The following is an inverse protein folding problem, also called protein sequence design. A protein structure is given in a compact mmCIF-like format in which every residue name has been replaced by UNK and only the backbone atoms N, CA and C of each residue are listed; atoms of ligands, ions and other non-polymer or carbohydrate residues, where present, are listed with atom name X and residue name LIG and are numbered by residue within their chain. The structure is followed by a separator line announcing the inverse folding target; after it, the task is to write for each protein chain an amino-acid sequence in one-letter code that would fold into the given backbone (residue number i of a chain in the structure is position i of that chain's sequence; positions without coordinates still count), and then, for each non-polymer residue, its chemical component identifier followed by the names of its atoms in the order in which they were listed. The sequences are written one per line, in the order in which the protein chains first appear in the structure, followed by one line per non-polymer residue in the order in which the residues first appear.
data_IF_942777720233
#
_entry.id   IF_942777720233
#
_cell.length_a   1.000
_cell.length_b   1.000
_cell.length_c   1.000
_cell.angle_alpha   90.00
_cell.angle_beta   90.00
_cell.angle_gamma   90.00
#
_symmetry.space_group_name_H-M   'P 1'
#
loop_
_entity.id
_entity.type
_entity.pdbx_description
1 polymer ?
#
# COMPACT_ATOMS: atom_id res chain seq x y z
N UNK A 1 0.90 -11.05 -22.48
CA UNK A 1 0.68 -10.11 -21.30
C UNK A 1 1.70 -10.37 -19.79
N UNK A 2 2.48 -9.52 -19.36
CA UNK A 2 2.78 -9.58 -18.01
C UNK A 2 1.60 -9.66 -17.20
N UNK A 3 1.66 -10.40 -16.00
CA UNK A 3 0.49 -10.51 -14.75
C UNK A 3 1.35 -10.77 -13.69
N UNK A 4 0.23 -10.48 -12.74
CA UNK A 4 0.96 -10.25 -11.01
C UNK A 4 1.84 -12.19 -10.68
N UNK A 5 0.94 -12.70 -11.86
CA UNK A 5 2.56 -13.78 -11.18
C UNK A 5 3.47 -13.84 -11.36
N UNK A 6 3.93 -13.07 -12.75
CA UNK A 6 5.23 -12.67 -12.96
C UNK A 6 6.12 -12.00 -12.27
N UNK A 7 5.53 -11.19 -10.87
CA UNK A 7 6.32 -10.39 -10.87
C UNK A 7 7.06 -10.66 -9.52
N UNK A 8 8.55 -10.73 -9.56
CA UNK A 8 9.52 -11.69 -8.73
C UNK A 8 9.55 -11.16 -7.44
N UNK A 9 8.37 -10.80 -6.88
CA UNK A 9 8.31 -10.38 -5.48
C UNK A 9 7.65 -11.67 -4.62
N UNK A 10 8.21 -11.77 -3.21
CA UNK A 10 7.69 -12.99 -2.80
C UNK A 10 6.92 -12.23 -1.26
N UNK A 11 5.67 -13.00 -1.25
CA UNK A 11 4.99 -12.61 -0.11
C UNK A 11 6.07 -12.49 1.51
N UNK A 12 5.76 -11.80 2.12
CA UNK A 12 6.58 -11.40 3.23
C UNK A 12 8.25 -11.62 3.22
N UNK A 13 8.58 -11.13 1.90
CA UNK A 13 10.12 -10.92 1.62
C UNK A 13 9.84 -8.93 2.13
N UNK A 14 11.38 -8.70 2.24
CA UNK A 14 11.12 -7.44 2.05
C UNK A 14 12.28 -6.65 1.06
N UNK A 15 11.73 -5.52 0.65
CA UNK A 15 12.08 -4.66 -0.50
C UNK A 15 11.93 -3.65 -0.58
N UNK A 16 13.40 -2.96 -0.72
CA UNK A 16 13.23 -1.13 -1.08
C UNK A 16 12.01 -0.76 -2.11
N UNK A 17 12.11 0.46 -2.07
CA UNK A 17 10.87 1.41 -2.58
C UNK A 17 11.38 0.95 -4.29
N UNK A 18 12.79 1.39 -4.23
CA UNK A 18 13.41 1.12 -5.57
C UNK A 18 13.06 -0.54 -6.57
N UNK A 19 13.52 -1.57 -5.49
CA UNK A 19 13.40 -2.82 -5.85
C UNK A 19 11.09 -2.94 -6.73
N UNK A 20 10.94 -2.99 -5.69
CA UNK A 20 9.36 -2.32 -5.67
C UNK A 20 8.87 -2.25 -7.05
N UNK A 21 9.06 -0.80 -7.07
CA UNK A 21 9.01 -0.06 -8.25
C UNK A 21 9.57 -0.60 -9.60
N UNK A 22 10.86 -1.31 -9.12
CA UNK A 22 11.46 -1.88 -10.78
C UNK A 22 10.43 -2.86 -11.27
N UNK A 23 10.14 -3.52 -10.04
CA UNK A 23 9.79 -4.89 -10.34
C UNK A 23 8.21 -5.05 -10.86
N UNK A 24 7.74 -3.95 -10.36
CA UNK A 24 6.43 -4.01 -11.07
C UNK A 24 6.05 -3.01 -12.15
N UNK A 25 7.19 -2.77 -12.95
CA UNK A 25 7.03 -2.20 -14.25
C UNK A 25 7.33 -0.61 -14.38
N UNK A 26 6.68 -0.30 -13.23
CA UNK A 26 6.86 1.30 -13.25
C UNK A 26 7.56 2.60 -13.59
N UNK A 27 9.19 1.75 -13.32
CA UNK A 27 10.10 2.69 -13.71
C UNK A 27 10.79 2.75 -14.88
N UNK A 28 9.97 1.66 -15.89
CA UNK A 28 10.41 1.03 -16.96
C UNK A 28 10.19 1.95 -17.68
N UNK A 29 8.73 3.49 -17.73
CA UNK A 29 8.45 3.94 -18.63
C UNK A 29 8.67 5.00 -18.49
N UNK A 30 10.27 5.57 -17.99
CA UNK A 30 10.57 6.58 -18.01
C UNK A 30 10.72 7.69 -16.24
N UNK A 31 9.78 6.86 -15.63
CA UNK A 31 9.72 7.18 -14.07
C UNK A 31 10.95 7.03 -13.79
N UNK A 32 11.12 7.83 -12.47
CA UNK A 32 11.81 7.21 -11.47
C UNK A 32 11.20 7.73 -9.98
N UNK A 33 12.10 6.44 -9.07
CA UNK A 33 11.22 5.82 -7.60
C UNK A 33 11.10 7.51 -7.17
N UNK A 34 12.04 8.97 -7.31
CA UNK A 34 11.53 9.74 -6.54
C UNK A 34 10.77 10.74 -7.61
N UNK A 35 9.33 10.27 -8.35
CA UNK A 35 8.70 10.96 -9.06
C UNK A 35 7.40 11.14 -8.30
N UNK A 36 7.48 9.53 -7.23
CA UNK A 36 6.51 8.95 -7.00
C UNK A 36 6.58 9.62 -5.76
N UNK A 37 5.55 10.46 -5.42
CA UNK A 37 5.07 11.40 -4.35
C UNK A 37 3.90 10.53 -3.22
N UNK A 38 2.93 10.05 -3.78
CA UNK A 38 2.14 9.36 -2.96
C UNK A 38 2.09 8.05 -2.43
N UNK A 39 1.50 7.36 -1.58
CA UNK A 39 1.86 5.57 -1.51
C UNK A 39 0.82 4.83 -2.24
N UNK A 40 1.08 5.22 -3.25
CA UNK A 40 0.39 4.52 -4.29
C UNK A 40 1.03 4.41 -5.48
N UNK A 41 0.88 3.20 -6.52
CA UNK A 41 1.38 3.25 -8.08
C UNK A 41 0.76 2.51 -8.62
N UNK A 42 0.05 2.91 -9.59
CA UNK A 42 -0.95 2.46 -10.59
C UNK A 42 0.22 1.59 -11.55
N UNK A 43 -0.05 0.42 -11.84
CA UNK A 43 0.25 -0.29 -13.05
C UNK A 43 0.07 -0.97 -13.92
N UNK A 44 -0.73 -0.37 -15.39
CA UNK A 44 -1.77 -0.86 -15.77
C UNK A 44 -0.77 -2.20 -16.85
N UNK A 45 0.21 -2.26 -17.00
CA UNK A 45 0.89 -3.36 -17.66
C UNK A 45 0.75 -5.17 -16.89
N UNK A 46 0.44 -4.64 -15.43
CA UNK A 46 0.11 -5.95 -14.85
C UNK A 46 -1.47 -5.58 -13.80
N UNK A 47 -1.76 -4.96 -14.51
CA UNK A 47 -3.44 -4.04 -13.64
C UNK A 47 -3.26 -4.09 -12.05
N UNK A 48 -2.34 -3.73 -11.91
CA UNK A 48 -2.00 -3.90 -10.18
C UNK A 48 -2.32 -2.30 -9.68
N UNK A 49 -2.99 -1.81 -8.24
CA UNK A 49 -2.45 -0.56 -7.51
C UNK A 49 -1.39 -1.71 -6.66
N UNK A 50 -0.17 -0.34 -6.05
CA UNK A 50 0.91 -1.03 -5.31
C UNK A 50 0.65 0.22 -4.35
N UNK A 51 0.53 -0.15 -3.14
CA UNK A 51 -0.04 0.30 -1.91
C UNK A 51 1.13 0.45 -0.73
N UNK A 52 2.20 1.27 -0.91
CA UNK A 52 3.54 1.82 -0.07
C UNK A 52 3.06 2.31 1.32
N UNK A 53 2.83 1.65 2.56
CA UNK A 53 2.45 2.16 4.00
C UNK A 53 3.61 2.42 4.52
N UNK A 54 3.60 3.27 5.59
CA UNK A 54 4.55 3.50 6.72
C UNK A 54 3.64 3.41 8.09
N UNK A 55 4.08 2.49 8.55
CA UNK A 55 3.17 2.48 9.95
C UNK A 55 3.25 3.88 10.79
N UNK A 56 4.48 4.33 11.04
CA UNK A 56 4.70 5.10 12.47
C UNK A 56 5.57 6.27 11.18
N UNK A 57 4.24 7.59 11.64
CA UNK A 57 4.13 8.54 11.25
C UNK A 57 4.34 9.64 12.22
N UNK A 58 5.93 10.93 11.45
CA UNK A 58 5.35 11.89 12.41
C UNK A 58 5.37 13.21 12.22
N UNK A 59 5.02 13.94 13.29
CA UNK A 59 4.52 15.36 12.91
C UNK A 59 5.25 16.13 11.92
N UNK A 60 6.70 15.31 11.86
CA UNK A 60 7.60 16.58 11.04
C UNK A 60 7.56 15.85 9.26
N UNK A 61 6.89 14.47 9.19
CA UNK A 61 6.06 14.32 7.72
C UNK A 61 5.18 14.75 7.47
N UNK A 62 3.77 14.87 8.23
CA UNK A 62 2.36 15.44 7.65
C UNK A 62 2.27 16.16 9.07
N UNK A 63 0.95 17.18 8.72
CA UNK A 63 0.62 18.11 9.76
C UNK A 63 -0.94 17.12 10.47
N UNK A 64 -1.15 17.34 11.56
CA UNK A 64 -2.38 16.84 12.43
C UNK A 64 -3.52 16.49 11.54
N UNK A 65 -4.08 17.32 10.75
CA UNK A 65 -4.61 17.16 10.10
C UNK A 65 -4.47 16.62 8.75
N UNK A 66 -3.62 16.13 7.99
CA UNK A 66 -3.12 15.26 7.02
C UNK A 66 -2.80 13.68 7.42
N UNK A 67 -2.51 13.39 8.64
CA UNK A 67 -1.87 12.83 9.41
C UNK A 67 -2.77 11.11 9.05
N UNK A 68 -1.84 10.25 7.94
CA UNK A 68 -2.89 9.31 7.72
C UNK A 68 -2.86 8.47 8.91
N UNK A 69 -3.95 7.47 8.91
CA UNK A 69 -4.02 6.27 9.99
C UNK A 69 -3.99 4.43 9.68
N UNK A 70 -3.11 3.96 8.99
CA UNK A 70 -2.96 2.98 8.52
C UNK A 70 -2.48 1.76 9.59
N UNK A 71 -3.52 0.46 9.54
CA UNK A 71 -3.19 -0.01 11.03
C UNK A 71 -4.13 -1.74 10.25
N UNK A 72 -3.31 -2.68 11.32
CA UNK A 72 -3.83 -3.74 11.45
C UNK A 72 -5.66 -3.52 11.98
N UNK A 73 -6.60 -4.40 11.81
CA UNK A 73 -7.62 -4.20 12.89
C UNK A 73 -7.29 -5.59 12.39
N UNK A 74 -7.17 -6.92 12.13
CA UNK A 74 -7.37 -8.43 12.31
C UNK A 74 -5.53 -8.63 11.78
N UNK A 75 -5.23 -10.15 11.98
CA UNK A 75 -4.20 -10.18 10.81
C UNK A 75 -4.47 -10.58 9.72
N UNK A 76 -5.52 -11.02 9.30
CA UNK A 76 -6.00 -10.64 7.89
C UNK A 76 -6.86 -8.91 6.84
N UNK A 77 -7.50 -9.01 7.87
CA UNK A 77 -8.13 -6.98 7.36
C UNK A 77 -7.02 -5.84 7.89
N UNK A 78 -6.61 -5.08 7.19
CA UNK A 78 -6.16 -3.69 6.87
C UNK A 78 -6.56 -2.60 6.69
N UNK A 79 -7.01 -1.48 7.43
CA UNK A 79 -7.44 -0.23 7.47
C UNK A 79 -6.47 0.53 7.01
N UNK A 80 -6.70 1.05 5.93
CA UNK A 80 -5.86 1.79 5.11
C UNK A 80 -6.51 3.28 4.32
N UNK A 81 -5.85 4.42 4.27
CA UNK A 81 -6.88 5.66 4.03
C UNK A 81 -6.04 5.78 2.71
N UNK A 82 -6.57 6.73 1.56
CA UNK A 82 -5.89 6.62 0.44
C UNK A 82 -5.37 8.49 0.57
N UNK A 83 -5.15 8.53 -0.95
CA UNK A 83 -4.80 9.84 -0.81
C UNK A 83 -5.44 10.96 -0.31
N UNK A 84 -5.24 11.93 0.02
CA UNK A 84 -6.04 12.92 0.37
C UNK A 84 -7.17 13.90 -0.77
N UNK A 85 -6.62 13.68 -1.56
CA UNK A 85 -7.88 13.80 -3.00
C UNK A 85 -8.77 12.90 -3.72
N UNK A 86 -8.66 11.82 -2.84
CA UNK A 86 -9.21 10.90 -3.31
C UNK A 86 -10.93 10.29 -2.93
N UNK A 87 -12.06 10.49 -3.82
CA UNK A 87 -13.32 9.96 -3.50
C UNK A 87 -13.83 9.01 -4.05
N UNK A 88 -14.82 8.31 -3.19
CA UNK A 88 -15.28 6.93 -3.74
C UNK A 88 -15.67 6.92 -5.20
N UNK A 89 -16.44 8.22 -5.78
CA UNK A 89 -16.80 8.92 -7.12
C UNK A 89 -15.73 8.84 -8.04
N UNK A 90 -14.71 9.15 -7.51
CA UNK A 90 -13.51 9.62 -8.44
C UNK A 90 -12.76 7.85 -9.18
N UNK A 91 -12.26 8.18 -10.49
CA UNK A 91 -11.57 7.58 -11.31
C UNK A 91 -11.05 6.30 -10.49
N UNK A 92 -9.88 6.82 -9.51
CA UNK A 92 -8.95 6.16 -8.51
C UNK A 92 -9.76 5.28 -7.81
N UNK A 93 -10.85 6.08 -6.90
CA UNK A 93 -11.36 5.10 -6.10
C UNK A 93 -12.48 4.17 -6.32
N UNK A 94 -13.05 4.28 -8.05
CA UNK A 94 -14.40 3.38 -8.08
C UNK A 94 -12.70 1.87 -8.64
N UNK A 95 -11.79 2.36 -9.28
CA UNK A 95 -10.74 1.26 -8.94
C UNK A 95 -10.38 0.54 -8.01
N UNK A 96 -10.37 1.40 -6.83
CA UNK A 96 -10.51 0.41 -5.02
C UNK A 96 -11.53 -0.46 -5.08
N UNK A 97 -12.96 0.37 -5.08
CA UNK A 97 -14.15 -0.37 -5.10
C UNK A 97 -14.27 -1.53 -5.83
N UNK A 98 -14.23 -1.65 -7.37
CA UNK A 98 -14.33 -2.72 -8.35
C UNK A 98 -13.31 -3.15 -8.55
N UNK A 99 -11.98 -3.43 -8.02
CA UNK A 99 -10.86 -4.07 -8.67
C UNK A 99 -11.09 -5.08 -9.03
N UNK A 100 -12.12 -6.30 -8.13
CA UNK A 100 -11.79 -7.87 -8.26
C UNK A 100 -13.02 -7.89 -9.67
N UNK A 101 -14.11 -6.84 -9.35
CA UNK A 101 -15.08 -7.01 -10.92
C UNK A 101 -14.11 -6.44 -12.29
N UNK A 102 -12.98 -5.95 -12.22
CA UNK A 102 -12.47 -5.52 -13.47
C UNK A 102 -11.44 -6.16 -13.36
N UNK A 103 -10.64 -7.10 -12.93
CA UNK A 103 -9.83 -8.23 -12.96
C UNK A 103 -8.52 -7.05 -12.42
N UNK A 104 -8.68 -6.48 -11.87
CA UNK A 104 -7.19 -5.62 -11.49
C UNK A 104 -6.74 -6.68 -9.91
N UNK A 105 -5.90 -5.84 -9.45
CA UNK A 105 -5.02 -6.42 -8.41
C UNK A 105 -4.81 -5.14 -7.35
N UNK A 106 -4.76 -5.41 -6.19
CA UNK A 106 -4.11 -4.78 -5.11
C UNK A 106 -2.75 -5.24 -4.49
N UNK A 107 -1.67 -4.68 -4.41
CA UNK A 107 -0.60 -5.57 -3.29
C UNK A 107 -0.36 -4.19 -2.56
N UNK A 108 -0.45 -4.84 -1.15
CA UNK A 108 -0.30 -3.91 -0.03
C UNK A 108 1.36 -4.56 0.69
N UNK A 109 2.12 -3.43 0.88
CA UNK A 109 3.68 -3.35 1.50
C UNK A 109 3.43 -2.43 2.70
N UNK A 110 3.70 -2.96 3.56
CA UNK A 110 4.63 -2.05 4.82
C UNK A 110 5.48 -1.87 5.53
N UNK A 111 6.40 -0.68 6.14
CA UNK A 111 7.45 -0.58 6.84
C UNK A 111 7.10 -0.32 7.90
N UNK A 112 7.55 -0.35 9.28
CA UNK A 112 7.32 -0.32 10.53
C UNK A 112 7.35 2.11 10.42
N UNK A 113 8.46 2.20 10.12
CA UNK A 113 9.13 3.36 9.83
C UNK A 113 9.96 3.99 8.84
N UNK A 114 9.62 5.34 8.12
CA UNK A 114 10.42 5.78 7.12
C UNK A 114 12.11 5.13 7.12
N UNK A 115 12.73 5.44 8.27
CA UNK A 115 14.40 5.41 8.07
C UNK A 115 13.98 4.74 9.23
N UNK A 116 15.36 3.86 9.71
CA UNK A 116 16.36 2.76 10.13
C UNK A 116 17.45 3.27 10.92
N UNK A 117 18.33 2.68 11.02
CA UNK A 117 19.78 2.76 11.73
C UNK A 117 20.69 3.11 10.55
N UNK A 118 19.86 1.93 9.38
CA UNK A 118 21.00 2.25 8.30
C UNK A 118 20.72 3.05 7.29
N UNK A 119 19.27 3.24 7.26
CA UNK A 119 18.71 4.71 6.21
C UNK A 119 17.61 4.44 5.97
N UNK A 120 16.76 4.20 4.65
CA UNK A 120 15.70 4.15 4.67
C UNK A 120 15.25 2.65 5.14
N UNK A 121 14.12 2.76 5.76
CA UNK A 121 13.72 1.12 5.92
C UNK A 121 12.95 0.90 4.52
N UNK A 122 13.19 -0.96 4.42
CA UNK A 122 12.55 -2.01 3.12
C UNK A 122 11.27 -1.89 3.68
N UNK A 123 10.07 -2.12 2.96
CA UNK A 123 8.68 -2.61 2.62
C UNK A 123 8.84 -3.85 2.58
N UNK A 124 7.99 -4.82 3.78
CA UNK A 124 7.33 -6.19 3.60
C UNK A 124 6.42 -6.08 2.68
N UNK A 125 6.24 -7.52 1.93
CA UNK A 125 5.11 -7.67 1.44
C UNK A 125 4.00 -8.20 1.93
N UNK A 126 3.16 -7.53 2.55
CA UNK A 126 1.86 -8.51 2.87
C UNK A 126 1.28 -9.01 1.66
N UNK A 127 1.67 -8.80 0.58
CA UNK A 127 0.69 -9.50 -0.77
C UNK A 127 -0.81 -9.10 -0.96
N UNK A 128 -1.52 -9.86 -1.75
CA UNK A 128 -2.02 -9.25 -2.62
C UNK A 128 -3.80 -9.13 -1.47
N UNK A 129 -4.63 -7.97 -1.71
CA UNK A 129 -5.29 -8.18 -0.93
C UNK A 129 -6.86 -7.15 -1.65
N UNK A 130 -8.11 -7.88 -1.50
CA UNK A 130 -9.26 -7.29 -1.85
C UNK A 130 -10.36 -6.37 -0.74
N UNK A 131 -11.30 -5.70 -1.75
CA UNK A 131 -11.75 -4.74 -1.32
C UNK A 131 -12.67 -5.20 -0.21
N UNK A 132 -13.10 -4.79 0.96
CA UNK A 132 -14.23 -4.92 2.10
C UNK A 132 -15.18 -4.48 1.74
N UNK A 133 -14.67 -3.07 2.23
CA UNK A 133 -15.58 -1.52 2.35
C UNK A 133 -15.10 -0.29 2.88
N UNK A 134 -15.43 0.96 2.70
CA UNK A 134 -14.79 1.91 3.14
C UNK A 134 -16.05 2.98 3.65
N UNK A 135 -15.50 3.70 4.23
CA UNK A 135 -16.27 5.37 4.64
C UNK A 135 -15.15 6.30 4.39
N UNK A 136 -16.36 7.17 3.81
CA UNK A 136 -16.07 8.94 3.75
C UNK A 136 -15.02 8.76 2.38
N UNK A 137 -14.69 10.07 2.45
CA UNK A 137 -13.84 10.92 0.99
C UNK A 137 -12.89 11.51 1.24
N UNK A 138 -11.58 11.89 1.01
CA UNK A 138 -11.02 12.74 0.70
C UNK A 138 -10.34 12.76 1.95
N UNK A 139 -9.77 11.41 2.65
CA UNK A 139 -9.45 10.39 1.89
C UNK A 139 -10.31 9.63 2.65
N UNK A 140 -10.57 8.52 1.12
CA UNK A 140 -11.20 7.12 1.53
C UNK A 140 -10.77 6.09 2.84
N UNK A 141 -11.45 5.97 3.44
CA UNK A 141 -10.87 5.02 4.64
C UNK A 141 -11.30 3.66 4.42
N UNK A 142 -10.55 2.43 3.73
CA UNK A 142 -10.92 1.26 3.03
C UNK A 142 -10.05 0.52 3.65
N UNK A 143 -10.76 -1.08 4.59
CA UNK A 143 -10.48 -1.89 5.05
C UNK A 143 -10.60 -3.04 3.43
N UNK A 144 -9.01 -3.33 3.91
CA UNK A 144 -8.54 -4.59 2.89
C UNK A 144 -8.27 -6.27 3.46
N UNK A 145 -8.75 -6.94 2.73
CA UNK A 145 -8.94 -7.98 3.28
C UNK A 145 -7.34 -8.61 2.55
N UNK A 146 -6.57 -9.07 3.10
CA UNK A 146 -5.54 -10.02 2.93
C UNK A 146 -5.10 -11.44 1.98
N UNK A 147 -5.01 -12.09 1.21
CA UNK A 147 -5.45 -13.06 1.00
C UNK A 147 -4.50 -14.23 1.61
N UNK A 148 -3.02 -13.64 2.21
CA UNK A 148 -2.85 -14.31 3.17
C UNK A 148 -2.75 -13.47 4.48
N UNK A 149 -2.64 -13.86 5.91
CA UNK A 149 -2.45 -13.53 7.14
C UNK A 149 -1.04 -12.75 6.88
N UNK A 150 -1.36 -11.75 7.80
CA UNK A 150 0.60 -10.67 7.94
C UNK A 150 0.93 -11.79 8.77
N UNK A 151 2.81 -11.36 9.33
CA UNK A 151 3.56 -11.68 9.98
C UNK A 151 3.17 -11.68 11.19
N UNK A 152 3.12 -12.38 12.41
CA UNK A 152 3.17 -12.00 13.94
C UNK A 152 3.68 -10.44 14.01
N UNK A 153 4.92 -10.41 13.60
CA UNK A 153 5.76 -8.99 13.95
C UNK A 153 4.80 -8.00 13.32
N UNK A 154 4.69 -7.89 12.08
CA UNK A 154 3.87 -6.82 11.38
C UNK A 154 2.51 -6.79 12.32
N UNK A 155 2.13 -7.16 12.70
CA UNK A 155 0.59 -7.09 13.29
C UNK A 155 0.77 -6.39 14.50
N UNK A 156 1.90 -6.79 15.07
CA UNK A 156 1.92 -6.17 16.67
C UNK A 156 2.54 -4.84 16.68
N UNK A 157 3.32 -4.73 15.47
CA UNK A 157 4.05 -3.39 15.47
C UNK A 157 2.55 -2.71 14.73
N UNK A 158 1.90 -3.08 13.69
CA UNK A 158 0.67 -2.54 13.21
C UNK A 158 0.38 -1.34 14.15
N UNK A 159 -0.27 -2.63 15.77
CA UNK A 159 -0.85 -1.98 16.55
C UNK A 159 -0.71 -1.33 17.82
N UNK A 160 0.74 -1.73 17.37
CA UNK A 160 1.38 -0.34 18.50
C UNK A 160 1.59 0.94 17.75
N UNK A 161 1.68 1.09 16.69
CA UNK A 161 1.75 2.39 16.08
C UNK A 161 0.65 3.09 16.43
N UNK A 162 -0.60 2.67 16.79
CA UNK A 162 -1.64 3.51 16.97
C UNK A 162 -2.20 3.25 18.78
N UNK A 163 -1.87 2.88 19.25
CA UNK A 163 -1.88 2.64 20.65
C UNK A 163 -1.85 4.00 21.68
#
# INVERSE_FOLDING_TARGET
MPSLADVPLAVHASYSREEILAAVGWTSKGRTPSTMREGVAWCPDINTDVLLVTLKKTDTDYSPTTMYRDFALSPELFHWESQSTTTSSSPTGQRYINHRRNGTNVLLFVREAKTNSLGASPYVLLGPADYVTHEGDRPMAVTWRLHRSMPTEIYLASRAAVA
#
